data_IF_758673582939
#
_entry.id   IF_758673582939
#
_cell.length_a   1.000
_cell.length_b   1.000
_cell.length_c   1.000
_cell.angle_alpha   90.00
_cell.angle_beta   90.00
_cell.angle_gamma   90.00
#
_symmetry.space_group_name_H-M   'P 1'
#
loop_
_entity.id
_entity.type
_entity.pdbx_description
1 polymer ?
2 water ?
#
# COMPACT_ATOMS: atom_id res chain seq x y z
N UNK A 7 -18.42 -11.73 -17.82
CA UNK A 7 -17.08 -12.37 -17.76
C UNK A 7 -16.67 -12.91 -19.14
N UNK A 8 -15.79 -13.91 -19.15
CA UNK A 8 -15.30 -14.51 -20.38
C UNK A 8 -14.45 -15.72 -20.07
N UNK A 9 -14.31 -16.62 -21.03
CA UNK A 9 -13.54 -17.84 -20.83
C UNK A 9 -12.43 -18.04 -21.84
N UNK A 10 -11.23 -18.30 -21.33
CA UNK A 10 -10.06 -18.54 -22.16
C UNK A 10 -9.99 -20.02 -22.45
N UNK A 11 -9.48 -20.35 -23.64
CA UNK A 11 -9.34 -21.73 -24.06
C UNK A 11 -8.25 -21.82 -25.13
N UNK A 12 -7.14 -22.46 -24.77
CA UNK A 12 -6.03 -22.64 -25.70
C UNK A 12 -6.41 -23.45 -26.95
N UNK A 13 -5.89 -23.02 -28.10
CA UNK A 13 -6.12 -23.66 -29.39
C UNK A 13 -4.77 -24.02 -30.01
N UNK A 14 -3.91 -24.62 -29.19
CA UNK A 14 -2.58 -25.01 -29.64
C UNK A 14 -1.58 -23.87 -29.48
N UNK A 15 -1.09 -23.36 -30.60
CA UNK A 15 -0.11 -22.27 -30.56
C UNK A 15 -0.74 -20.95 -30.12
N UNK A 16 -2.06 -20.86 -30.23
CA UNK A 16 -2.77 -19.65 -29.84
C UNK A 16 -3.88 -19.95 -28.84
N UNK A 17 -4.57 -18.90 -28.42
CA UNK A 17 -5.65 -19.05 -27.46
C UNK A 17 -6.87 -18.30 -27.97
N UNK A 18 -8.04 -18.74 -27.53
CA UNK A 18 -9.27 -18.08 -27.92
C UNK A 18 -9.92 -17.57 -26.65
N UNK A 19 -10.14 -16.26 -26.60
CA UNK A 19 -10.74 -15.62 -25.45
C UNK A 19 -12.16 -15.19 -25.82
N UNK A 20 -13.12 -15.97 -25.34
CA UNK A 20 -14.54 -15.73 -25.60
C UNK A 20 -15.17 -14.84 -24.53
N UNK A 21 -15.82 -13.76 -24.97
CA UNK A 21 -16.47 -12.85 -24.03
C UNK A 21 -17.93 -13.24 -23.85
N UNK A 22 -18.31 -13.58 -22.62
CA UNK A 22 -19.69 -13.96 -22.37
C UNK A 22 -20.49 -12.80 -21.78
N UNK A 23 -21.77 -12.75 -22.14
CA UNK A 23 -22.67 -11.69 -21.66
C UNK A 23 -23.06 -11.87 -20.20
N UNK A 24 -22.49 -12.88 -19.55
CA UNK A 24 -22.77 -13.15 -18.15
C UNK A 24 -22.48 -11.99 -17.21
N UNK A 36 -26.79 -12.98 -19.88
CA UNK A 36 -27.68 -12.09 -19.08
C UNK A 36 -27.75 -10.67 -19.64
N UNK A 37 -27.23 -10.49 -20.86
CA UNK A 37 -27.24 -9.18 -21.51
C UNK A 37 -26.98 -9.23 -23.02
N UNK A 38 -25.72 -9.07 -23.41
CA UNK A 38 -25.32 -9.08 -24.81
C UNK A 38 -24.16 -8.13 -24.98
N UNK A 39 -23.46 -7.90 -23.87
CA UNK A 39 -22.30 -6.99 -23.83
C UNK A 39 -20.98 -7.64 -24.25
N UNK A 40 -20.90 -8.96 -24.16
CA UNK A 40 -19.69 -9.65 -24.54
C UNK A 40 -19.19 -9.28 -25.93
N UNK A 41 -20.12 -9.15 -26.87
CA UNK A 41 -19.76 -8.79 -28.24
C UNK A 41 -19.17 -7.40 -28.28
N UNK A 42 -19.83 -6.47 -27.60
CA UNK A 42 -19.39 -5.11 -27.54
C UNK A 42 -18.05 -5.00 -26.83
N UNK A 43 -17.94 -5.70 -25.70
CA UNK A 43 -16.69 -5.67 -24.94
C UNK A 43 -15.51 -6.25 -25.70
N UNK A 44 -15.75 -7.29 -26.49
CA UNK A 44 -14.68 -7.90 -27.24
C UNK A 44 -14.25 -6.97 -28.37
N UNK A 45 -15.22 -6.33 -29.00
CA UNK A 45 -14.93 -5.43 -30.11
C UNK A 45 -14.18 -4.19 -29.61
N UNK A 46 -14.57 -3.69 -28.44
CA UNK A 46 -13.93 -2.52 -27.84
C UNK A 46 -12.47 -2.90 -27.54
N UNK A 47 -12.30 -4.01 -26.84
CA UNK A 47 -10.96 -4.49 -26.50
C UNK A 47 -10.11 -4.61 -27.77
N UNK A 48 -10.69 -5.18 -28.82
CA UNK A 48 -9.93 -5.35 -30.06
C UNK A 48 -9.54 -4.03 -30.70
N UNK A 49 -10.41 -3.02 -30.62
CA UNK A 49 -10.10 -1.73 -31.22
C UNK A 49 -9.04 -0.97 -30.41
N UNK A 50 -9.22 -0.88 -29.10
CA UNK A 50 -8.22 -0.16 -28.32
C UNK A 50 -6.88 -0.88 -28.31
N UNK A 52 -5.64 -2.81 -30.57
CA UNK A 52 -4.99 -2.78 -31.87
C UNK A 52 -4.32 -1.43 -32.10
N UNK A 53 -4.95 -0.37 -31.58
CA UNK A 53 -4.40 0.98 -31.69
C UNK A 53 -3.18 1.09 -30.80
N UNK A 54 -3.24 0.43 -29.65
CA UNK A 54 -2.13 0.44 -28.70
C UNK A 54 -0.91 -0.22 -29.33
N UNK A 55 -1.14 -1.24 -30.14
CA UNK A 55 -0.05 -1.96 -30.77
C UNK A 55 0.76 -1.13 -31.74
N UNK A 56 0.11 -0.29 -32.54
CA UNK A 56 0.85 0.56 -33.47
C UNK A 56 1.61 1.62 -32.71
N UNK A 57 1.29 1.78 -31.44
CA UNK A 57 1.96 2.75 -30.59
C UNK A 57 3.15 2.03 -30.00
N UNK A 58 3.38 0.80 -30.45
CA UNK A 58 4.50 0.01 -29.98
C UNK A 58 4.26 -0.82 -28.73
N UNK A 59 3.09 -0.69 -28.12
CA UNK A 59 2.73 -1.44 -26.92
C UNK A 59 2.45 -2.90 -27.25
N UNK A 60 2.93 -3.81 -26.41
CA UNK A 60 2.71 -5.24 -26.64
C UNK A 60 1.47 -5.75 -25.88
N UNK A 61 0.53 -6.32 -26.62
CA UNK A 61 -0.70 -6.87 -26.03
C UNK A 61 -0.86 -8.30 -26.51
N UNK A 62 -1.69 -9.10 -25.83
CA UNK A 62 -1.87 -10.47 -26.27
C UNK A 62 -2.82 -10.59 -27.45
N UNK A 63 -3.19 -9.46 -28.06
CA UNK A 63 -4.11 -9.49 -29.18
C UNK A 63 -3.51 -9.93 -30.49
N UNK A 64 -4.19 -10.85 -31.18
CA UNK A 64 -3.77 -11.30 -32.51
C UNK A 64 -4.83 -10.76 -33.47
N UNK A 65 -6.09 -11.07 -33.22
CA UNK A 65 -7.18 -10.55 -34.04
C UNK A 65 -8.56 -10.79 -33.45
N UNK A 66 -9.50 -9.97 -33.86
CA UNK A 66 -10.88 -10.04 -33.40
C UNK A 66 -11.69 -10.98 -34.29
N UNK A 67 -12.36 -11.96 -33.68
CA UNK A 67 -13.19 -12.90 -34.43
C UNK A 67 -14.61 -12.65 -33.97
N UNK A 68 -15.34 -11.78 -34.70
CA UNK A 68 -16.72 -11.40 -34.40
C UNK A 68 -17.61 -12.58 -34.05
N UNK A 69 -18.59 -12.35 -33.15
CA UNK A 69 -18.81 -11.04 -32.51
C UNK A 69 -18.29 -10.93 -31.06
N UNK A 70 -17.74 -12.01 -30.50
CA UNK A 70 -17.30 -11.96 -29.11
C UNK A 70 -16.02 -12.71 -28.75
N UNK A 71 -15.21 -13.05 -29.74
CA UNK A 71 -13.99 -13.79 -29.42
C UNK A 71 -12.72 -13.08 -29.86
N UNK A 72 -11.63 -13.35 -29.16
CA UNK A 72 -10.36 -12.76 -29.51
C UNK A 72 -9.31 -13.82 -29.68
N UNK A 73 -8.55 -13.71 -30.75
CA UNK A 73 -7.47 -14.65 -31.01
C UNK A 73 -6.35 -13.93 -30.27
N UNK A 74 -5.82 -14.56 -29.22
CA UNK A 74 -4.79 -13.95 -28.41
C UNK A 74 -3.62 -14.89 -28.23
N UNK A 75 -2.46 -14.33 -27.95
CA UNK A 75 -1.27 -15.14 -27.74
C UNK A 75 -1.37 -15.61 -26.29
N UNK A 76 -1.04 -16.88 -26.02
CA UNK A 76 -1.08 -17.48 -24.68
C UNK A 76 -0.21 -16.70 -23.71
N UNK A 77 -0.68 -16.53 -22.47
CA UNK A 77 0.11 -15.82 -21.46
C UNK A 77 -0.01 -16.42 -20.08
N UNK A 78 1.07 -16.30 -19.30
CA UNK A 78 1.04 -16.75 -17.91
C UNK A 78 0.73 -15.44 -17.21
N UNK A 80 -0.22 -12.63 -14.31
CA UNK A 80 0.21 -12.23 -12.97
C UNK A 80 -1.10 -12.08 -12.17
N UNK A 81 -1.15 -12.66 -10.96
CA UNK A 81 -2.37 -12.52 -10.16
C UNK A 81 -2.43 -11.10 -9.58
N UNK A 82 -2.45 -10.13 -10.48
CA UNK A 82 -2.45 -8.72 -10.13
C UNK A 82 -3.40 -7.84 -10.96
N UNK A 83 -4.01 -6.87 -10.30
CA UNK A 83 -4.84 -5.92 -11.00
C UNK A 83 -4.03 -4.63 -10.82
N UNK A 84 -3.54 -4.08 -11.92
CA UNK A 84 -2.75 -2.87 -11.83
C UNK A 84 -3.59 -1.68 -12.24
N UNK A 85 -3.73 -0.74 -11.31
CA UNK A 85 -4.55 0.45 -11.52
C UNK A 85 -3.76 1.72 -11.78
N UNK A 86 -4.21 2.51 -12.76
CA UNK A 86 -3.56 3.77 -13.07
C UNK A 86 -4.62 4.85 -12.88
N UNK A 87 -4.33 5.81 -12.01
CA UNK A 87 -5.27 6.86 -11.74
C UNK A 87 -4.79 8.13 -12.42
N UNK A 88 -5.73 8.83 -13.05
CA UNK A 88 -5.41 10.09 -13.71
C UNK A 88 -6.00 11.19 -12.85
N UNK A 89 -7.13 10.88 -12.22
CA UNK A 89 -7.80 11.82 -11.34
C UNK A 89 -8.13 11.07 -10.06
N UNK A 90 -8.32 11.82 -8.98
CA UNK A 90 -8.67 11.23 -7.69
C UNK A 90 -10.15 10.87 -7.74
N UNK A 91 -10.44 9.60 -7.51
CA UNK A 91 -11.82 9.14 -7.51
C UNK A 91 -11.87 7.86 -6.73
N UNK A 92 -13.05 7.22 -6.75
CA UNK A 92 -13.25 5.96 -6.06
C UNK A 92 -12.56 5.71 -4.73
N UNK A 93 -11.80 4.63 -4.71
CA UNK A 93 -11.08 4.22 -3.51
C UNK A 93 -9.97 5.17 -3.10
N UNK A 94 -9.55 6.03 -4.03
CA UNK A 94 -8.47 6.96 -3.74
C UNK A 94 -8.87 8.10 -2.79
N UNK A 95 -10.07 8.63 -2.97
CA UNK A 95 -10.54 9.72 -2.11
C UNK A 95 -10.99 9.14 -0.80
N UNK A 96 -11.57 7.95 -0.84
CA UNK A 96 -12.03 7.31 0.38
C UNK A 96 -10.85 7.07 1.31
N UNK A 97 -9.74 6.63 0.73
CA UNK A 97 -8.54 6.34 1.51
C UNK A 97 -7.74 7.56 1.94
N UNK A 98 -7.54 8.51 1.04
CA UNK A 98 -6.71 9.68 1.32
C UNK A 98 -7.37 11.03 1.21
N UNK A 99 -8.68 11.05 0.98
CA UNK A 99 -9.35 12.33 0.86
C UNK A 99 -8.98 13.04 -0.42
N UNK A 100 -9.14 14.35 -0.43
CA UNK A 100 -8.84 15.10 -1.64
C UNK A 100 -10.13 15.30 -2.41
N UNK A 101 -10.07 16.14 -3.45
CA UNK A 101 -11.25 16.43 -4.24
C UNK A 101 -11.42 15.44 -5.38
N UNK A 102 -12.64 14.90 -5.48
CA UNK A 102 -12.95 13.95 -6.53
C UNK A 102 -12.84 14.65 -7.88
N UNK A 103 -12.11 14.04 -8.80
CA UNK A 103 -11.97 14.63 -10.11
C UNK A 103 -10.73 15.47 -10.21
N UNK A 104 -10.00 15.64 -9.12
CA UNK A 104 -8.78 16.44 -9.18
C UNK A 104 -7.71 15.65 -9.91
N UNK A 105 -7.14 16.25 -10.95
CA UNK A 105 -6.11 15.64 -11.77
C UNK A 105 -4.85 15.38 -10.98
N UNK A 106 -4.19 14.27 -11.27
CA UNK A 106 -2.96 13.94 -10.57
C UNK A 106 -1.78 14.55 -11.33
N UNK A 107 -0.74 15.00 -10.60
CA UNK A 107 0.44 15.60 -11.22
C UNK A 107 0.96 14.68 -12.32
N UNK A 108 1.07 13.41 -11.98
CA UNK A 108 1.55 12.39 -12.88
C UNK A 108 0.69 11.18 -12.59
N UNK A 109 0.42 10.34 -13.60
CA UNK A 109 -0.42 9.15 -13.35
C UNK A 109 0.09 8.34 -12.14
N UNK A 110 -0.84 7.82 -11.35
CA UNK A 110 -0.48 7.01 -10.18
C UNK A 110 -0.79 5.55 -10.45
N UNK A 111 0.20 4.68 -10.30
CA UNK A 111 0.01 3.24 -10.52
C UNK A 111 -0.05 2.57 -9.17
N UNK A 112 -1.04 1.70 -8.99
CA UNK A 112 -1.25 0.97 -7.75
C UNK A 112 -1.43 -0.48 -8.14
N UNK A 113 -0.88 -1.38 -7.33
CA UNK A 113 -0.99 -2.82 -7.58
C UNK A 113 -1.89 -3.47 -6.56
N UNK A 114 -2.70 -4.42 -7.02
CA UNK A 114 -3.60 -5.16 -6.13
C UNK A 114 -3.52 -6.63 -6.46
N UNK A 115 -3.37 -7.45 -5.43
CA UNK A 115 -3.34 -8.89 -5.60
C UNK A 115 -4.77 -9.34 -5.82
N UNK A 116 -4.95 -10.34 -6.66
CA UNK A 116 -6.29 -10.86 -6.91
C UNK A 116 -6.55 -12.00 -5.90
N UNK A 117 -7.10 -11.63 -4.74
CA UNK A 117 -7.41 -12.59 -3.69
C UNK A 117 -8.71 -12.14 -3.04
N UNK A 118 -9.83 -12.62 -3.57
CA UNK A 118 -11.13 -12.21 -3.05
C UNK A 118 -11.29 -12.50 -1.56
N UNK A 119 -10.87 -13.68 -1.14
CA UNK A 119 -11.00 -14.06 0.27
C UNK A 119 -10.24 -13.08 1.17
N UNK A 120 -9.23 -12.42 0.62
CA UNK A 120 -8.43 -11.47 1.39
C UNK A 120 -8.65 -10.02 0.97
N UNK A 121 -9.68 -9.81 0.15
CA UNK A 121 -10.05 -8.48 -0.30
C UNK A 121 -9.04 -7.73 -1.16
N UNK A 122 -8.37 -8.46 -2.04
CA UNK A 122 -7.39 -7.88 -2.97
C UNK A 122 -6.51 -6.80 -2.34
N UNK A 123 -5.67 -7.16 -1.38
CA UNK A 123 -4.80 -6.20 -0.72
C UNK A 123 -3.80 -5.52 -1.68
N UNK A 125 -0.27 -3.87 -2.85
CA UNK A 125 1.12 -4.27 -2.61
C UNK A 125 2.08 -3.34 -3.34
N UNK A 126 3.13 -2.92 -2.66
CA UNK A 126 4.15 -2.08 -3.30
C UNK A 126 5.15 -3.05 -3.94
N UNK A 127 6.13 -2.51 -4.65
CA UNK A 127 7.12 -3.35 -5.30
C UNK A 127 7.80 -4.33 -4.35
N UNK A 128 8.31 -3.83 -3.24
CA UNK A 128 8.98 -4.72 -2.30
C UNK A 128 8.13 -5.92 -1.90
N UNK A 129 6.82 -5.77 -2.01
CA UNK A 129 5.90 -6.84 -1.68
C UNK A 129 5.87 -7.87 -2.80
N UNK A 130 5.65 -7.39 -4.03
CA UNK A 130 5.57 -8.28 -5.18
C UNK A 130 6.74 -9.23 -5.20
N UNK A 131 7.92 -8.68 -4.93
CA UNK A 131 9.14 -9.47 -4.94
C UNK A 131 9.24 -10.37 -3.72
N UNK A 132 9.09 -9.80 -2.53
CA UNK A 132 9.15 -10.60 -1.31
C UNK A 132 8.09 -11.70 -1.31
N UNK A 133 6.97 -11.45 -1.99
CA UNK A 133 5.90 -12.44 -2.04
C UNK A 133 6.06 -13.45 -3.17
N UNK A 134 7.10 -13.29 -4.00
CA UNK A 134 7.32 -14.22 -5.10
C UNK A 134 6.37 -14.07 -6.27
N UNK A 135 5.61 -12.98 -6.29
CA UNK A 135 4.65 -12.72 -7.36
C UNK A 135 5.33 -12.26 -8.65
N UNK A 136 6.25 -11.29 -8.52
CA UNK A 136 6.98 -10.75 -9.66
C UNK A 136 8.35 -10.31 -9.18
N UNK A 137 9.23 -9.96 -10.13
CA UNK A 137 10.57 -9.49 -9.81
C UNK A 137 10.51 -7.97 -9.92
N UNK A 138 11.49 -7.28 -9.34
CA UNK A 138 11.54 -5.81 -9.40
C UNK A 138 11.45 -5.37 -10.83
N UNK A 139 12.20 -6.06 -11.69
CA UNK A 139 12.22 -5.75 -13.12
C UNK A 139 10.83 -5.94 -13.77
N UNK A 140 10.10 -6.98 -13.38
CA UNK A 140 8.77 -7.18 -13.93
C UNK A 140 7.82 -6.12 -13.40
N UNK A 141 7.73 -5.99 -12.07
CA UNK A 141 6.86 -4.98 -11.47
C UNK A 141 7.15 -3.65 -12.13
N UNK A 142 8.44 -3.32 -12.16
CA UNK A 142 8.95 -2.10 -12.74
C UNK A 142 8.42 -1.94 -14.14
N UNK A 143 8.52 -3.02 -14.91
CA UNK A 143 8.07 -3.00 -16.28
C UNK A 143 6.57 -2.82 -16.45
N UNK A 145 4.71 -1.21 -14.58
CA UNK A 145 4.44 0.19 -14.25
C UNK A 145 4.56 1.07 -15.49
N UNK A 146 5.72 0.99 -16.13
CA UNK A 146 6.01 1.77 -17.33
C UNK A 146 4.97 1.56 -18.41
N UNK A 147 4.66 0.30 -18.70
CA UNK A 147 3.68 -0.03 -19.70
C UNK A 147 2.34 0.58 -19.29
N UNK A 148 1.89 0.23 -18.09
CA UNK A 148 0.61 0.77 -17.60
C UNK A 148 0.49 2.30 -17.81
N UNK A 149 1.56 3.03 -17.51
CA UNK A 149 1.55 4.49 -17.69
C UNK A 149 1.45 4.84 -19.18
N UNK A 150 2.27 4.19 -20.00
CA UNK A 150 2.21 4.45 -21.43
C UNK A 150 0.80 4.20 -21.96
N UNK A 151 0.33 2.96 -21.84
CA UNK A 151 -1.00 2.62 -22.31
C UNK A 151 -2.02 3.68 -21.87
N UNK A 152 -2.01 4.00 -20.58
CA UNK A 152 -2.94 4.98 -20.02
C UNK A 152 -2.87 6.31 -20.73
N UNK A 153 -1.66 6.82 -20.93
CA UNK A 153 -1.48 8.09 -21.60
C UNK A 153 -1.94 8.02 -23.03
N UNK A 154 -1.61 6.92 -23.73
CA UNK A 154 -2.06 6.78 -25.10
C UNK A 154 -3.59 6.66 -25.16
N UNK A 155 -4.20 6.01 -24.18
CA UNK A 155 -5.64 5.84 -24.17
C UNK A 155 -6.31 7.17 -23.81
N UNK A 156 -5.73 7.87 -22.86
CA UNK A 156 -6.27 9.18 -22.48
C UNK A 156 -6.26 10.05 -23.74
N UNK A 157 -5.14 10.04 -24.46
CA UNK A 157 -5.03 10.84 -25.68
C UNK A 157 -6.12 10.47 -26.69
N UNK A 158 -6.30 9.17 -26.89
CA UNK A 158 -7.29 8.62 -27.81
C UNK A 158 -8.70 9.21 -27.58
N UNK A 159 -9.17 9.17 -26.34
CA UNK A 159 -10.50 9.67 -26.01
C UNK A 159 -10.63 11.19 -25.96
N UNK A 160 -9.53 11.88 -25.75
CA UNK A 160 -9.57 13.33 -25.69
C UNK A 160 -9.92 13.89 -27.05
N UNK A 161 -9.65 13.12 -28.10
CA UNK A 161 -9.95 13.58 -29.44
C UNK A 161 -11.44 13.70 -29.63
N UNK A 162 -12.22 13.10 -28.73
CA UNK A 162 -13.67 13.17 -28.84
C UNK A 162 -14.28 13.82 -27.62
N UNK A 163 -13.44 14.52 -26.86
CA UNK A 163 -13.90 15.22 -25.66
C UNK A 163 -14.26 14.32 -24.49
N UNK A 164 -13.61 13.16 -24.39
CA UNK A 164 -13.85 12.28 -23.27
C UNK A 164 -12.61 12.20 -22.39
N UNK A 165 -12.84 12.12 -21.08
CA UNK A 165 -11.74 12.07 -20.12
C UNK A 165 -11.70 10.74 -19.38
N UNK A 166 -10.54 10.11 -19.39
CA UNK A 166 -10.29 8.83 -18.72
C UNK A 166 -9.95 9.17 -17.27
N UNK A 167 -10.66 8.61 -16.31
CA UNK A 167 -10.37 8.92 -14.90
C UNK A 167 -9.41 7.93 -14.28
N UNK A 168 -9.66 6.65 -14.52
CA UNK A 168 -8.79 5.63 -14.00
C UNK A 168 -9.08 4.37 -14.77
N UNK A 169 -8.18 3.41 -14.65
CA UNK A 169 -8.36 2.19 -15.40
C UNK A 169 -7.54 1.10 -14.77
N UNK A 170 -7.96 -0.13 -15.00
CA UNK A 170 -7.30 -1.33 -14.50
C UNK A 170 -6.85 -2.24 -15.66
N UNK A 171 -5.64 -2.78 -15.56
CA UNK A 171 -5.10 -3.71 -16.58
C UNK A 171 -4.55 -4.96 -15.86
N UNK A 172 -4.30 -6.00 -16.65
CA UNK A 172 -3.68 -7.21 -16.15
C UNK A 172 -2.63 -7.57 -17.16
N UNK A 173 -1.50 -8.07 -16.69
CA UNK A 173 -0.40 -8.46 -17.56
C UNK A 173 -0.01 -9.90 -17.30
N UNK A 174 0.68 -10.46 -18.28
CA UNK A 174 1.17 -11.82 -18.21
C UNK A 174 2.47 -11.94 -18.99
N UNK A 175 3.12 -13.09 -18.86
CA UNK A 175 4.38 -13.37 -19.53
C UNK A 175 4.18 -14.27 -20.74
N UNK A 176 4.67 -13.86 -21.90
CA UNK A 176 4.55 -14.73 -23.06
C UNK A 176 5.66 -15.78 -22.98
N UNK A 177 5.65 -16.73 -23.91
CA UNK A 177 6.65 -17.82 -23.93
C UNK A 177 8.09 -17.32 -23.88
N UNK A 178 8.31 -16.09 -24.29
CA UNK A 178 9.65 -15.50 -24.27
C UNK A 178 9.94 -14.91 -22.90
N UNK A 179 8.90 -14.76 -22.07
CA UNK A 179 9.10 -14.21 -20.74
C UNK A 179 8.98 -12.72 -20.51
N UNK A 180 8.53 -11.95 -21.50
CA UNK A 180 8.38 -10.52 -21.25
C UNK A 180 6.94 -10.13 -20.95
N UNK A 181 6.80 -8.98 -20.31
CA UNK A 181 5.54 -8.40 -19.88
C UNK A 181 4.65 -8.06 -21.06
N UNK A 182 3.43 -8.56 -21.06
CA UNK A 182 2.48 -8.29 -22.15
C UNK A 182 1.11 -7.91 -21.57
N UNK A 183 0.42 -6.95 -22.19
CA UNK A 183 -0.90 -6.55 -21.72
C UNK A 183 -1.89 -7.69 -21.96
N UNK A 184 -2.67 -8.02 -20.93
CA UNK A 184 -3.62 -9.11 -21.08
C UNK A 184 -5.03 -8.63 -20.81
N UNK A 185 -5.89 -9.60 -20.52
CA UNK A 185 -7.28 -9.39 -20.22
C UNK A 185 -7.97 -8.55 -21.29
N UNK A 186 -8.64 -7.48 -20.88
CA UNK A 186 -9.37 -6.65 -21.83
C UNK A 186 -9.36 -5.18 -21.46
N UNK A 187 -9.89 -4.36 -22.36
CA UNK A 187 -10.01 -2.92 -22.13
C UNK A 187 -11.43 -2.57 -22.55
N UNK A 188 -12.28 -2.32 -21.56
CA UNK A 188 -13.67 -2.02 -21.85
C UNK A 188 -14.27 -1.24 -20.70
N UNK A 189 -15.57 -0.90 -20.82
CA UNK A 189 -16.29 -0.16 -19.80
C UNK A 189 -16.19 -0.88 -18.47
N UNK A 190 -15.87 -2.17 -18.54
CA UNK A 190 -15.73 -2.97 -17.33
C UNK A 190 -14.39 -2.75 -16.63
N UNK A 191 -13.44 -2.09 -17.30
CA UNK A 191 -12.11 -1.89 -16.71
C UNK A 191 -11.64 -0.46 -16.59
N UNK A 192 -12.40 0.49 -17.14
CA UNK A 192 -12.01 1.89 -17.00
C UNK A 192 -13.22 2.79 -16.79
N UNK A 193 -12.99 3.92 -16.14
CA UNK A 193 -14.07 4.89 -15.88
C UNK A 193 -13.84 6.07 -16.84
N UNK A 194 -14.79 6.28 -17.73
CA UNK A 194 -14.68 7.32 -18.74
C UNK A 194 -15.85 8.31 -18.71
N UNK A 195 -15.55 9.60 -18.63
CA UNK A 195 -16.61 10.60 -18.62
C UNK A 195 -16.36 11.62 -19.69
N UNK A 196 -17.44 12.20 -20.22
CA UNK A 196 -17.31 13.22 -21.24
C UNK A 196 -17.00 14.50 -20.50
N UNK A 197 -16.05 15.26 -21.00
CA UNK A 197 -15.68 16.49 -20.35
C UNK A 197 -16.89 17.42 -20.30
N UNK A 198 -17.22 17.90 -19.11
CA UNK A 198 -18.35 18.80 -18.97
C UNK A 198 -19.66 18.09 -18.69
N UNK A 199 -19.59 16.99 -17.94
CA UNK A 199 -20.79 16.24 -17.62
C UNK A 199 -21.34 16.59 -16.24
N UNK A 200 -22.60 17.00 -16.19
CA UNK A 200 -23.22 17.31 -14.90
C UNK A 200 -24.22 16.22 -14.55
N UNK A 201 -23.88 15.42 -13.55
CA UNK A 201 -24.71 14.32 -13.09
C UNK A 201 -26.17 14.72 -12.92
N UNK A 202 -27.07 13.88 -13.43
CA UNK A 202 -28.50 14.15 -13.33
C UNK A 202 -29.21 12.98 -12.65
N UNK A 203 -30.13 13.32 -11.75
CA UNK A 203 -30.88 12.33 -11.01
C UNK A 203 -31.81 11.54 -11.91
N UNK A 204 -32.67 12.25 -12.63
CA UNK A 204 -33.64 11.60 -13.52
C UNK A 204 -32.98 10.75 -14.60
N UNK A 205 -31.81 11.18 -15.08
CA UNK A 205 -31.13 10.43 -16.12
C UNK A 205 -30.62 9.08 -15.60
N UNK A 206 -29.87 9.10 -14.50
CA UNK A 206 -29.38 7.86 -13.92
C UNK A 206 -30.60 6.93 -13.78
N UNK A 207 -31.59 7.45 -13.07
CA UNK A 207 -32.85 6.74 -12.81
C UNK A 207 -33.52 6.11 -14.02
N UNK A 208 -34.09 6.93 -14.90
CA UNK A 208 -34.79 6.40 -16.07
C UNK A 208 -33.89 5.48 -16.90
N UNK A 209 -32.69 5.94 -17.18
CA UNK A 209 -31.72 5.18 -17.95
C UNK A 209 -31.20 4.00 -17.14
N UNK A 210 -31.73 3.82 -15.93
CA UNK A 210 -31.33 2.73 -15.05
C UNK A 210 -31.93 1.42 -15.55
N UNK A 211 -32.64 1.49 -16.67
CA UNK A 211 -33.25 0.32 -17.25
C UNK A 211 -32.49 -0.18 -18.46
N UNK A 212 -31.54 0.61 -18.93
CA UNK A 212 -30.74 0.23 -20.10
C UNK A 212 -29.26 0.10 -19.70
N UNK A 213 -28.91 -1.02 -19.05
CA UNK A 213 -27.53 -1.28 -18.60
C UNK A 213 -26.52 -1.25 -19.74
N UNK A 214 -26.92 -1.75 -20.91
CA UNK A 214 -26.00 -1.78 -22.04
C UNK A 214 -25.73 -0.40 -22.67
N UNK A 215 -26.44 0.63 -22.20
CA UNK A 215 -26.27 1.97 -22.76
C UNK A 215 -24.83 2.47 -22.80
N UNK A 216 -24.14 2.42 -21.67
CA UNK A 216 -22.76 2.89 -21.64
C UNK A 216 -21.87 2.08 -22.59
N UNK A 217 -22.06 0.77 -22.63
CA UNK A 217 -21.26 -0.09 -23.50
C UNK A 217 -21.45 0.31 -24.96
N UNK A 218 -22.70 0.49 -25.36
CA UNK A 218 -23.02 0.88 -26.73
C UNK A 218 -22.36 2.21 -27.13
N UNK A 219 -22.45 3.20 -26.24
CA UNK A 219 -21.87 4.52 -26.51
C UNK A 219 -20.35 4.47 -26.59
N UNK A 220 -19.75 3.66 -25.73
CA UNK A 220 -18.30 3.51 -25.73
C UNK A 220 -17.84 2.84 -27.03
N UNK A 221 -18.45 1.71 -27.36
CA UNK A 221 -18.12 0.98 -28.57
C UNK A 221 -18.26 1.88 -29.81
N UNK A 222 -19.34 2.67 -29.85
CA UNK A 222 -19.57 3.57 -30.97
C UNK A 222 -18.55 4.69 -30.93
N UNK A 223 -18.16 5.07 -29.72
CA UNK A 223 -17.17 6.12 -29.55
C UNK A 223 -15.87 5.60 -30.16
N UNK A 224 -15.50 4.38 -29.81
CA UNK A 224 -14.27 3.80 -30.33
C UNK A 224 -14.31 3.58 -31.83
N UNK A 225 -15.43 3.09 -32.35
CA UNK A 225 -15.56 2.90 -33.79
C UNK A 225 -15.32 4.23 -34.47
N UNK A 226 -16.05 5.24 -34.04
CA UNK A 226 -15.91 6.58 -34.61
C UNK A 226 -14.46 7.05 -34.61
N UNK A 227 -13.82 6.97 -33.44
CA UNK A 227 -12.42 7.37 -33.31
C UNK A 227 -11.53 6.46 -34.14
N UNK A 228 -11.88 5.17 -34.18
CA UNK A 228 -11.13 4.19 -34.95
C UNK A 228 -11.26 4.62 -36.42
N UNK A 229 -11.78 5.83 -36.62
CA UNK A 229 -11.98 6.39 -37.93
C UNK A 229 -13.05 5.54 -38.63
N UNK A 230 -14.13 5.26 -37.90
CA UNK A 230 -15.26 4.48 -38.39
C UNK A 230 -15.82 5.10 -39.68
N UNK B 2 -0.51 22.49 23.56
CA UNK B 2 0.45 21.34 23.45
C UNK B 2 -0.08 20.25 22.51
N UNK B 3 -0.38 19.06 23.04
CA UNK B 3 -0.88 17.96 22.20
C UNK B 3 -1.02 16.61 22.93
N UNK B 4 -2.24 16.07 22.98
CA UNK B 4 -2.47 14.79 23.63
C UNK B 4 -2.86 13.68 22.66
N UNK B 5 -1.92 12.75 22.44
CA UNK B 5 -2.14 11.60 21.57
C UNK B 5 -2.75 10.46 22.36
N UNK B 6 -2.72 9.23 21.83
CA UNK B 6 -3.32 8.10 22.52
C UNK B 6 -2.57 7.52 23.72
N UNK B 7 -1.23 7.51 23.68
CA UNK B 7 -0.45 6.96 24.80
C UNK B 7 0.50 7.95 25.45
N UNK B 8 0.59 9.13 24.86
CA UNK B 8 1.47 10.14 25.42
C UNK B 8 1.03 11.54 25.05
N UNK B 9 1.52 12.49 25.83
CA UNK B 9 1.22 13.90 25.65
C UNK B 9 2.53 14.64 25.38
N UNK B 10 2.54 15.50 24.37
CA UNK B 10 3.74 16.26 24.08
C UNK B 10 3.51 17.72 24.46
N UNK B 11 4.50 18.31 25.10
CA UNK B 11 4.41 19.71 25.51
C UNK B 11 5.69 20.42 25.14
N UNK B 12 5.55 21.38 24.21
CA UNK B 12 6.67 22.17 23.74
C UNK B 12 7.04 23.20 24.79
N UNK B 13 8.22 23.01 25.38
CA UNK B 13 8.72 23.89 26.43
C UNK B 13 9.99 24.61 25.98
N UNK B 14 9.79 25.78 25.37
CA UNK B 14 10.91 26.57 24.90
C UNK B 14 11.59 26.02 23.66
N UNK B 15 12.85 25.65 23.83
CA UNK B 15 13.63 25.09 22.75
C UNK B 15 13.30 23.62 22.63
N UNK B 16 13.47 22.88 23.72
CA UNK B 16 13.16 21.47 23.74
C UNK B 16 11.69 21.22 23.99
N UNK B 17 11.30 19.95 23.90
CA UNK B 17 9.91 19.58 24.12
C UNK B 17 9.88 18.51 25.18
N UNK B 18 8.71 18.28 25.76
CA UNK B 18 8.59 17.23 26.77
C UNK B 18 7.57 16.21 26.27
N UNK B 19 7.86 14.95 26.50
CA UNK B 19 6.96 13.90 26.06
C UNK B 19 6.61 13.06 27.28
N UNK B 20 5.37 13.20 27.74
CA UNK B 20 4.92 12.44 28.90
C UNK B 20 4.14 11.22 28.49
N UNK B 21 4.56 10.07 29.01
CA UNK B 21 3.88 8.84 28.68
C UNK B 21 2.70 8.60 29.62
N UNK B 22 1.54 8.32 29.04
CA UNK B 22 0.34 8.06 29.82
C UNK B 22 0.26 6.57 30.14
N UNK B 23 -0.75 6.17 30.91
CA UNK B 23 -0.92 4.77 31.29
C UNK B 23 -2.02 4.05 30.52
N UNK B 24 -2.57 4.72 29.52
CA UNK B 24 -3.65 4.18 28.69
C UNK B 24 -3.24 2.98 27.81
N UNK B 25 -4.25 2.32 27.23
CA UNK B 25 -4.02 1.18 26.34
C UNK B 25 -4.98 1.29 25.15
N UNK B 26 -4.71 0.53 24.09
CA UNK B 26 -5.56 0.55 22.89
C UNK B 26 -5.85 -0.88 22.40
N UNK B 32 -8.89 -3.76 23.20
CA UNK B 32 -9.09 -3.77 24.68
C UNK B 32 -8.59 -2.49 25.38
N UNK B 33 -9.21 -1.35 25.06
CA UNK B 33 -8.82 -0.07 25.67
C UNK B 33 -8.99 -0.08 27.20
N UNK B 34 -8.05 0.56 27.90
CA UNK B 34 -8.08 0.64 29.36
C UNK B 34 -6.93 1.49 29.88
N UNK B 35 -6.54 1.28 31.14
CA UNK B 35 -5.46 2.05 31.73
C UNK B 35 -4.75 1.31 32.87
N UNK B 36 -3.64 0.65 32.53
CA UNK B 36 -2.82 -0.07 33.51
C UNK B 36 -1.97 0.91 34.27
N UNK B 37 -1.84 0.68 35.58
CA UNK B 37 -1.05 1.54 36.46
C UNK B 37 0.46 1.44 36.28
N UNK B 38 1.12 2.59 36.12
CA UNK B 38 2.56 2.62 35.98
C UNK B 38 3.11 2.16 34.64
N UNK B 39 2.23 1.96 33.67
CA UNK B 39 2.63 1.52 32.35
C UNK B 39 3.36 2.63 31.55
N UNK B 40 3.02 3.90 31.82
CA UNK B 40 3.66 5.00 31.14
C UNK B 40 5.13 5.14 31.51
N UNK B 41 5.43 4.93 32.79
CA UNK B 41 6.80 5.01 33.30
C UNK B 41 7.65 3.92 32.69
N UNK B 42 7.04 2.75 32.53
CA UNK B 42 7.70 1.58 31.96
C UNK B 42 8.10 1.86 30.51
N UNK B 43 7.15 2.36 29.72
CA UNK B 43 7.42 2.63 28.32
C UNK B 43 8.40 3.79 28.12
N UNK B 44 8.27 4.82 28.95
CA UNK B 44 9.17 5.97 28.86
C UNK B 44 10.59 5.49 29.04
N UNK B 45 10.83 4.70 30.08
CA UNK B 45 12.18 4.21 30.32
C UNK B 45 12.73 3.22 29.29
N UNK B 46 11.92 2.28 28.81
CA UNK B 46 12.47 1.37 27.82
C UNK B 46 12.71 2.15 26.52
N UNK B 47 11.92 3.17 26.25
CA UNK B 47 12.15 4.00 25.06
C UNK B 47 13.51 4.68 25.18
N UNK B 48 13.77 5.30 26.33
CA UNK B 48 15.01 6.01 26.60
C UNK B 48 16.25 5.13 26.55
N UNK B 49 16.11 3.90 26.99
CA UNK B 49 17.21 2.94 26.96
C UNK B 49 17.48 2.57 25.50
N UNK B 50 16.46 2.08 24.81
CA UNK B 50 16.62 1.72 23.41
C UNK B 50 17.16 2.87 22.55
N UNK B 52 18.82 5.55 23.38
CA UNK B 52 20.17 5.93 23.81
C UNK B 52 21.14 4.99 23.08
N UNK B 53 20.82 3.70 23.11
CA UNK B 53 21.62 2.67 22.45
C UNK B 53 21.78 2.98 20.96
N UNK B 54 20.69 3.39 20.33
CA UNK B 54 20.64 3.73 18.92
C UNK B 54 21.45 4.99 18.60
N UNK B 55 21.26 6.04 19.41
CA UNK B 55 21.95 7.31 19.21
C UNK B 55 23.46 7.23 19.38
N UNK B 56 23.95 6.48 20.35
CA UNK B 56 25.40 6.39 20.47
C UNK B 56 25.95 5.65 19.27
N UNK B 57 25.07 5.14 18.42
CA UNK B 57 25.50 4.43 17.22
C UNK B 57 25.47 5.35 16.00
N UNK B 58 24.95 6.56 16.16
CA UNK B 58 24.91 7.49 15.04
C UNK B 58 23.50 7.77 14.54
N UNK B 59 22.61 6.83 14.80
CA UNK B 59 21.23 6.96 14.39
C UNK B 59 20.68 8.17 15.13
N UNK B 60 20.06 9.07 14.38
CA UNK B 60 19.48 10.28 14.96
C UNK B 60 18.10 10.01 15.52
N UNK B 61 17.91 10.31 16.81
CA UNK B 61 16.61 10.13 17.45
C UNK B 61 16.37 11.44 18.21
N UNK B 62 15.12 11.69 18.60
CA UNK B 62 14.79 12.93 19.28
C UNK B 62 15.00 12.96 20.80
N UNK B 63 15.47 11.84 21.38
CA UNK B 63 15.70 11.81 22.82
C UNK B 63 16.86 12.66 23.31
N UNK B 64 16.59 13.54 24.25
CA UNK B 64 17.67 14.33 24.82
C UNK B 64 18.04 13.64 26.14
N UNK B 65 17.04 13.31 26.95
CA UNK B 65 17.29 12.61 28.21
C UNK B 65 16.03 12.09 28.85
N UNK B 66 16.18 11.15 29.79
CA UNK B 66 15.03 10.58 30.49
C UNK B 66 14.79 11.32 31.80
N UNK B 67 13.56 11.77 32.01
CA UNK B 67 13.17 12.49 33.21
C UNK B 67 12.16 11.59 33.93
N UNK B 68 12.65 10.74 34.85
CA UNK B 68 11.79 9.82 35.60
C UNK B 68 10.60 10.56 36.21
N UNK B 69 9.46 9.89 36.31
CA UNK B 69 9.19 8.50 35.93
C UNK B 69 8.70 8.23 34.48
N UNK B 70 7.92 9.13 33.91
CA UNK B 70 7.35 8.91 32.59
C UNK B 70 7.49 10.04 31.59
N UNK B 71 8.56 10.80 31.70
CA UNK B 71 8.81 11.94 30.82
C UNK B 71 10.13 11.86 30.06
N UNK B 72 10.12 12.31 28.81
CA UNK B 72 11.32 12.31 27.98
C UNK B 72 11.58 13.71 27.47
N UNK B 73 12.80 14.20 27.66
CA UNK B 73 13.11 15.52 27.15
C UNK B 73 13.53 15.25 25.70
N UNK B 74 12.77 15.81 24.77
CA UNK B 74 13.06 15.59 23.36
C UNK B 74 13.27 16.88 22.60
N UNK B 75 13.88 16.76 21.43
CA UNK B 75 14.12 17.91 20.57
C UNK B 75 12.91 18.00 19.64
N UNK B 76 12.39 19.20 19.43
CA UNK B 76 11.23 19.32 18.54
C UNK B 76 11.51 18.77 17.14
N UNK B 77 10.48 18.21 16.53
CA UNK B 77 10.59 17.66 15.19
C UNK B 77 9.32 18.00 14.44
N UNK B 78 9.42 18.21 13.14
CA UNK B 78 8.20 18.43 12.37
C UNK B 78 7.90 17.01 11.88
N UNK B 80 6.23 13.52 10.36
CA UNK B 80 5.59 13.11 9.12
C UNK B 80 4.32 12.37 9.55
N UNK B 81 3.19 12.61 8.88
CA UNK B 81 1.94 11.92 9.24
C UNK B 81 2.08 10.48 8.76
N UNK B 82 3.07 9.78 9.29
CA UNK B 82 3.36 8.44 8.82
C UNK B 82 3.75 7.45 9.90
N UNK B 83 3.47 6.18 9.65
CA UNK B 83 3.82 5.09 10.54
C UNK B 83 4.61 4.15 9.62
N UNK B 84 5.89 3.96 9.92
CA UNK B 84 6.75 3.11 9.11
C UNK B 84 6.95 1.79 9.84
N UNK B 85 6.50 0.71 9.22
CA UNK B 85 6.60 -0.60 9.83
C UNK B 85 7.62 -1.48 9.14
N UNK B 86 8.46 -2.14 9.94
CA UNK B 86 9.44 -3.05 9.40
C UNK B 86 9.06 -4.44 9.90
N UNK B 87 8.97 -5.40 8.98
CA UNK B 87 8.62 -6.74 9.37
C UNK B 87 9.79 -7.67 9.13
N UNK B 88 10.08 -8.50 10.13
CA UNK B 88 11.16 -9.47 10.05
C UNK B 88 10.50 -10.84 9.98
N UNK B 89 9.30 -10.94 10.55
CA UNK B 89 8.55 -12.19 10.56
C UNK B 89 7.11 -11.90 10.24
N UNK B 90 6.44 -12.86 9.62
CA UNK B 90 5.05 -12.71 9.24
C UNK B 90 4.14 -12.67 10.47
N UNK B 91 3.40 -11.59 10.64
CA UNK B 91 2.50 -11.47 11.76
C UNK B 91 1.48 -10.34 11.59
N UNK B 92 0.41 -10.42 12.36
CA UNK B 92 -0.62 -9.38 12.32
C UNK B 92 -1.38 -9.15 11.02
N UNK B 93 -1.47 -7.89 10.63
CA UNK B 93 -2.17 -7.50 9.42
C UNK B 93 -1.46 -8.07 8.20
N UNK B 94 -0.23 -8.54 8.39
CA UNK B 94 0.49 -9.11 7.27
C UNK B 94 -0.06 -10.47 6.90
N UNK B 95 -0.40 -11.28 7.89
CA UNK B 95 -0.95 -12.60 7.58
C UNK B 95 -2.40 -12.47 7.12
N UNK B 96 -3.11 -11.47 7.64
CA UNK B 96 -4.49 -11.27 7.25
C UNK B 96 -4.63 -10.71 5.82
N UNK B 97 -3.55 -10.16 5.28
CA UNK B 97 -3.61 -9.61 3.92
C UNK B 97 -3.01 -10.53 2.86
N UNK B 98 -1.93 -11.21 3.22
CA UNK B 98 -1.22 -12.06 2.29
C UNK B 98 -1.11 -13.52 2.68
N UNK B 99 -1.72 -13.89 3.80
CA UNK B 99 -1.64 -15.28 4.24
C UNK B 99 -0.24 -15.60 4.76
N UNK B 100 0.06 -16.90 4.91
CA UNK B 100 1.36 -17.29 5.40
C UNK B 100 1.30 -17.84 6.80
N UNK B 101 2.46 -18.21 7.34
CA UNK B 101 2.52 -18.76 8.70
C UNK B 101 2.93 -17.70 9.69
N UNK B 102 2.01 -17.30 10.57
CA UNK B 102 2.35 -16.28 11.56
C UNK B 102 3.55 -16.77 12.38
N UNK B 103 4.65 -16.02 12.29
CA UNK B 103 5.86 -16.38 12.99
C UNK B 103 6.91 -16.78 11.99
N UNK B 104 6.49 -17.04 10.75
CA UNK B 104 7.43 -17.43 9.72
C UNK B 104 8.32 -16.25 9.42
N UNK B 105 9.59 -16.54 9.16
CA UNK B 105 10.57 -15.53 8.85
C UNK B 105 10.29 -15.01 7.45
N UNK B 106 10.79 -13.82 7.17
CA UNK B 106 10.67 -13.24 5.85
C UNK B 106 12.06 -13.50 5.33
N UNK B 107 12.25 -13.46 3.99
CA UNK B 107 13.58 -13.71 3.43
C UNK B 107 14.45 -12.51 3.74
N UNK B 108 13.80 -11.34 3.78
CA UNK B 108 14.48 -10.08 4.07
C UNK B 108 13.52 -9.15 4.83
N UNK B 109 14.04 -8.06 5.39
CA UNK B 109 13.17 -7.14 6.13
C UNK B 109 12.23 -6.36 5.21
N UNK B 110 10.95 -6.39 5.55
CA UNK B 110 9.94 -5.68 4.76
C UNK B 110 9.53 -4.36 5.43
N UNK B 111 9.60 -3.28 4.66
CA UNK B 111 9.23 -1.94 5.12
C UNK B 111 7.91 -1.52 4.48
N UNK B 112 6.94 -1.12 5.29
CA UNK B 112 5.62 -0.68 4.83
C UNK B 112 5.27 0.71 5.37
N UNK B 113 4.65 1.55 4.55
CA UNK B 113 4.24 2.86 5.02
C UNK B 113 2.73 2.92 5.19
N UNK B 114 2.30 3.63 6.23
CA UNK B 114 0.89 3.81 6.53
C UNK B 114 0.66 5.28 6.87
N UNK B 115 -0.31 5.88 6.21
CA UNK B 115 -0.63 7.25 6.51
C UNK B 115 -1.31 7.22 7.87
N UNK B 116 -0.75 7.93 8.84
CA UNK B 116 -1.41 7.91 10.13
C UNK B 116 -2.64 8.83 10.02
N UNK B 117 -3.80 8.20 10.07
CA UNK B 117 -5.08 8.88 9.95
C UNK B 117 -6.13 7.96 10.57
N UNK B 118 -6.33 8.10 11.87
CA UNK B 118 -7.28 7.27 12.59
C UNK B 118 -8.69 7.29 11.98
N UNK B 119 -9.07 8.41 11.40
CA UNK B 119 -10.38 8.52 10.75
C UNK B 119 -10.55 7.46 9.66
N UNK B 120 -9.89 7.66 8.54
CA UNK B 120 -9.96 6.71 7.43
C UNK B 120 -9.07 5.53 7.80
N UNK B 121 -8.80 5.39 9.09
CA UNK B 121 -7.92 4.35 9.60
C UNK B 121 -6.56 4.58 8.97
N UNK B 122 -5.57 3.73 9.22
CA UNK B 122 -4.26 4.02 8.67
C UNK B 122 -3.97 3.29 7.36
N UNK B 123 -4.38 3.89 6.23
CA UNK B 123 -4.20 3.32 4.88
C UNK B 123 -2.73 3.21 4.48
N UNK B 125 0.53 2.99 2.01
CA UNK B 125 0.93 3.79 0.86
C UNK B 125 2.26 3.31 0.37
N UNK B 126 2.57 3.62 -0.88
CA UNK B 126 3.86 3.26 -1.49
C UNK B 126 4.50 4.64 -1.71
N UNK B 127 5.79 4.68 -2.01
CA UNK B 127 6.48 5.95 -2.17
C UNK B 127 5.74 6.89 -3.12
N UNK B 128 5.28 6.34 -4.25
CA UNK B 128 4.57 7.14 -5.23
C UNK B 128 3.43 7.92 -4.61
N UNK B 129 2.77 7.31 -3.63
CA UNK B 129 1.66 7.94 -2.93
C UNK B 129 2.15 9.15 -2.16
N UNK B 130 3.23 8.95 -1.39
CA UNK B 130 3.82 10.00 -0.56
C UNK B 130 4.20 11.22 -1.39
N UNK B 131 4.71 10.97 -2.59
CA UNK B 131 5.07 12.09 -3.45
C UNK B 131 3.82 12.82 -3.94
N UNK B 132 2.86 12.08 -4.48
CA UNK B 132 1.63 12.71 -4.97
C UNK B 132 0.85 13.45 -3.89
N UNK B 133 0.79 12.88 -2.70
CA UNK B 133 0.07 13.52 -1.59
C UNK B 133 0.94 14.58 -0.95
N UNK B 134 2.15 14.74 -1.50
CA UNK B 134 3.07 15.73 -0.97
C UNK B 134 3.42 15.53 0.50
N UNK B 135 3.32 14.29 0.98
CA UNK B 135 3.65 13.99 2.38
C UNK B 135 5.17 13.94 2.58
N UNK B 136 5.87 13.36 1.61
CA UNK B 136 7.31 13.24 1.65
C UNK B 136 7.89 13.13 0.24
N UNK B 137 9.17 13.42 0.09
CA UNK B 137 9.81 13.33 -1.21
C UNK B 137 10.41 11.94 -1.37
N UNK B 138 10.72 11.59 -2.60
CA UNK B 138 11.29 10.29 -2.89
C UNK B 138 12.58 10.10 -2.07
N UNK B 139 13.30 11.20 -1.82
CA UNK B 139 14.55 11.15 -1.06
C UNK B 139 14.30 10.95 0.43
N UNK B 140 13.35 11.69 0.96
CA UNK B 140 13.02 11.56 2.37
C UNK B 140 12.48 10.16 2.63
N UNK B 141 11.57 9.71 1.78
CA UNK B 141 10.98 8.40 1.92
C UNK B 141 12.06 7.33 1.95
N UNK B 142 13.01 7.42 1.04
CA UNK B 142 14.09 6.45 0.97
C UNK B 142 15.00 6.53 2.19
N UNK B 143 15.15 7.71 2.77
CA UNK B 143 15.95 7.87 3.97
C UNK B 143 15.23 7.12 5.10
N UNK B 145 13.20 4.77 4.97
CA UNK B 145 13.29 3.32 4.80
C UNK B 145 14.66 2.81 5.27
N UNK B 146 15.72 3.50 4.88
CA UNK B 146 17.08 3.10 5.26
C UNK B 146 17.27 3.18 6.76
N UNK B 147 16.75 4.24 7.36
CA UNK B 147 16.85 4.40 8.78
C UNK B 147 16.08 3.27 9.47
N UNK B 148 14.82 3.10 9.08
CA UNK B 148 13.97 2.06 9.66
C UNK B 148 14.66 0.70 9.70
N UNK B 149 15.19 0.23 8.56
CA UNK B 149 15.88 -1.06 8.53
C UNK B 149 17.14 -1.04 9.40
N UNK B 150 17.95 0.01 9.28
CA UNK B 150 19.16 0.12 10.09
C UNK B 150 18.78 -0.07 11.57
N UNK B 151 17.86 0.75 12.04
CA UNK B 151 17.40 0.69 13.42
C UNK B 151 16.87 -0.69 13.76
N UNK B 152 16.06 -1.24 12.86
CA UNK B 152 15.46 -2.54 13.07
C UNK B 152 16.51 -3.62 13.26
N UNK B 153 17.54 -3.61 12.43
CA UNK B 153 18.60 -4.59 12.57
C UNK B 153 19.41 -4.34 13.86
N UNK B 154 19.73 -3.08 14.14
CA UNK B 154 20.47 -2.75 15.36
C UNK B 154 19.71 -3.23 16.58
N UNK B 155 18.38 -3.05 16.57
CA UNK B 155 17.53 -3.47 17.69
C UNK B 155 17.42 -4.98 17.73
N UNK B 156 17.39 -5.59 16.57
CA UNK B 156 17.30 -7.04 16.47
C UNK B 156 18.52 -7.69 17.13
N UNK B 157 19.70 -7.12 16.90
CA UNK B 157 20.93 -7.66 17.48
C UNK B 157 20.97 -7.40 18.97
N UNK B 158 20.30 -6.35 19.38
CA UNK B 158 20.21 -5.96 20.78
C UNK B 158 19.48 -7.04 21.59
N UNK B 159 18.23 -7.30 21.23
CA UNK B 159 17.41 -8.31 21.92
C UNK B 159 17.95 -9.71 21.74
N UNK B 160 18.74 -9.87 20.69
CA UNK B 160 19.35 -11.15 20.35
C UNK B 160 20.20 -11.62 21.52
N UNK B 161 20.92 -10.69 22.14
CA UNK B 161 21.77 -11.02 23.27
C UNK B 161 20.99 -11.73 24.38
N UNK B 162 19.68 -11.50 24.42
CA UNK B 162 18.82 -12.09 25.43
C UNK B 162 17.98 -13.25 24.89
N UNK B 163 18.29 -13.69 23.68
CA UNK B 163 17.55 -14.76 23.03
C UNK B 163 16.07 -14.42 22.85
N UNK B 164 15.81 -13.18 22.50
CA UNK B 164 14.47 -12.72 22.23
C UNK B 164 14.51 -12.30 20.78
N UNK B 165 13.45 -12.59 20.03
CA UNK B 165 13.44 -12.21 18.64
C UNK B 165 12.40 -11.16 18.30
N UNK B 166 12.86 -10.18 17.54
CA UNK B 166 12.05 -9.07 17.11
C UNK B 166 11.25 -9.47 15.89
N UNK B 167 9.93 -9.51 16.03
CA UNK B 167 9.07 -9.90 14.92
C UNK B 167 8.85 -8.76 13.94
N UNK B 168 8.44 -7.62 14.49
CA UNK B 168 8.21 -6.41 13.70
C UNK B 168 8.13 -5.23 14.65
N UNK B 169 8.19 -4.03 14.08
CA UNK B 169 8.20 -2.83 14.89
C UNK B 169 7.73 -1.69 14.01
N UNK B 170 7.09 -0.69 14.62
CA UNK B 170 6.60 0.48 13.88
C UNK B 170 7.37 1.73 14.34
N UNK B 171 7.74 2.58 13.38
CA UNK B 171 8.45 3.83 13.68
C UNK B 171 7.67 5.04 13.16
N UNK B 172 8.14 6.22 13.56
CA UNK B 172 7.61 7.51 13.14
C UNK B 172 8.81 8.45 13.12
N UNK B 173 8.96 9.16 12.01
CA UNK B 173 10.08 10.08 11.83
C UNK B 173 9.64 11.52 11.66
N UNK B 174 10.61 12.43 11.81
CA UNK B 174 10.34 13.85 11.68
C UNK B 174 11.58 14.57 11.21
N UNK B 175 11.45 15.87 10.99
CA UNK B 175 12.57 16.68 10.55
C UNK B 175 12.97 17.63 11.68
N UNK B 176 14.25 17.67 12.03
CA UNK B 176 14.67 18.59 13.07
C UNK B 176 14.83 20.00 12.46
N UNK B 177 15.48 20.91 13.16
CA UNK B 177 15.66 22.29 12.69
C UNK B 177 16.55 22.40 11.46
N UNK B 178 17.26 21.32 11.13
CA UNK B 178 18.12 21.31 9.95
C UNK B 178 17.63 20.43 8.82
N UNK B 179 16.41 19.91 8.94
CA UNK B 179 15.85 19.06 7.90
C UNK B 179 16.30 17.62 7.94
N UNK B 180 16.97 17.22 9.02
CA UNK B 180 17.40 15.84 9.11
C UNK B 180 16.22 14.95 9.49
N UNK B 181 16.21 13.73 8.94
CA UNK B 181 15.17 12.78 9.27
C UNK B 181 15.59 12.24 10.65
N UNK B 182 14.67 12.30 11.60
CA UNK B 182 14.95 11.86 12.97
C UNK B 182 13.82 10.95 13.48
N UNK B 183 14.21 9.92 14.23
CA UNK B 183 13.27 9.00 14.81
C UNK B 183 12.54 9.69 15.97
N UNK B 184 11.22 9.75 15.88
CA UNK B 184 10.46 10.37 16.95
C UNK B 184 9.71 9.28 17.68
N UNK B 185 8.53 9.62 18.15
CA UNK B 185 7.65 8.71 18.87
C UNK B 185 8.32 7.93 19.99
N UNK B 186 8.12 6.62 20.01
CA UNK B 186 8.69 5.80 21.08
C UNK B 186 9.19 4.42 20.60
N UNK B 187 9.58 3.58 21.55
CA UNK B 187 10.04 2.24 21.26
C UNK B 187 9.74 1.38 22.48
N UNK B 188 8.57 0.74 22.48
CA UNK B 188 8.19 -0.10 23.61
C UNK B 188 7.27 -1.19 23.13
N UNK B 189 6.79 -2.05 24.05
CA UNK B 189 5.88 -3.13 23.66
C UNK B 189 4.70 -2.60 22.87
N UNK B 190 4.42 -1.30 23.01
CA UNK B 190 3.32 -0.72 22.25
C UNK B 190 3.64 -0.59 20.76
N UNK B 191 4.93 -0.58 20.39
CA UNK B 191 5.31 -0.40 18.99
C UNK B 191 6.06 -1.53 18.33
N UNK B 192 6.28 -2.60 19.09
CA UNK B 192 6.97 -3.75 18.52
C UNK B 192 6.48 -5.05 19.16
N UNK B 193 6.70 -6.14 18.43
CA UNK B 193 6.33 -7.50 18.83
C UNK B 193 7.64 -8.23 19.06
N UNK B 194 7.91 -8.62 20.29
CA UNK B 194 9.15 -9.30 20.62
C UNK B 194 8.83 -10.66 21.22
N UNK B 195 9.50 -11.69 20.75
CA UNK B 195 9.21 -13.03 21.26
C UNK B 195 10.43 -13.85 21.67
N UNK B 196 10.20 -14.79 22.57
CA UNK B 196 11.24 -15.68 23.08
C UNK B 196 11.84 -16.49 21.94
N UNK B 197 13.17 -16.63 21.97
CA UNK B 197 13.90 -17.39 20.95
C UNK B 197 13.28 -18.76 20.66
N UNK B 198 12.71 -18.90 19.47
CA UNK B 198 12.10 -20.16 19.06
C UNK B 198 10.96 -20.70 19.90
N UNK B 201 4.63 -20.39 23.98
CA UNK B 201 3.55 -20.97 23.20
C UNK B 201 2.30 -20.07 23.19
N UNK B 202 1.75 -19.88 21.98
CA UNK B 202 0.58 -19.02 21.85
C UNK B 202 -0.31 -19.07 23.09
N UNK B 203 -0.83 -20.29 23.37
CA UNK B 203 -1.71 -20.44 24.52
C UNK B 203 -1.15 -19.78 25.78
N UNK B 204 0.07 -20.22 26.16
CA UNK B 204 0.67 -19.70 27.37
C UNK B 204 0.80 -18.18 27.34
N UNK B 205 1.49 -17.67 26.30
CA UNK B 205 1.67 -16.22 26.20
C UNK B 205 0.35 -15.48 26.35
N UNK B 206 -0.66 -15.95 25.60
CA UNK B 206 -1.97 -15.31 25.67
C UNK B 206 -2.54 -15.31 27.09
N UNK B 207 -2.19 -16.36 27.85
CA UNK B 207 -2.70 -16.52 29.21
C UNK B 207 -2.20 -15.43 30.13
N UNK B 208 -0.88 -15.29 30.29
CA UNK B 208 -0.34 -14.24 31.16
C UNK B 208 -0.74 -12.84 30.71
N UNK B 209 -0.79 -12.63 29.40
CA UNK B 209 -1.19 -11.34 28.86
C UNK B 209 -2.62 -10.99 29.28
N UNK B 210 -3.48 -12.01 29.34
CA UNK B 210 -4.86 -11.81 29.74
C UNK B 210 -4.92 -11.74 31.25
N UNK B 211 -3.97 -12.40 31.91
CA UNK B 211 -3.92 -12.39 33.36
C UNK B 211 -3.66 -10.95 33.79
N UNK B 212 -2.52 -10.41 33.37
CA UNK B 212 -2.17 -9.03 33.66
C UNK B 212 -1.23 -8.55 32.56
N UNK B 213 -1.74 -7.69 31.67
CA UNK B 213 -1.00 -7.11 30.54
C UNK B 213 0.31 -6.43 30.90
N UNK B 214 0.33 -5.76 32.05
CA UNK B 214 1.55 -5.05 32.45
C UNK B 214 2.74 -5.98 32.54
N UNK B 215 2.50 -7.30 32.60
CA UNK B 215 3.62 -8.23 32.73
C UNK B 215 4.64 -8.22 31.59
N UNK B 216 4.18 -8.22 30.34
CA UNK B 216 5.10 -8.21 29.21
C UNK B 216 5.95 -6.94 29.24
N UNK B 217 5.34 -5.82 29.62
CA UNK B 217 6.05 -4.55 29.70
C UNK B 217 7.14 -4.61 30.76
N UNK B 218 6.79 -5.13 31.94
CA UNK B 218 7.75 -5.23 33.01
C UNK B 218 8.93 -6.08 32.54
N UNK B 219 8.61 -7.21 31.90
CA UNK B 219 9.65 -8.11 31.39
C UNK B 219 10.54 -7.43 30.36
N UNK B 220 9.94 -6.72 29.41
CA UNK B 220 10.73 -6.00 28.40
C UNK B 220 11.69 -5.01 29.07
N UNK B 221 11.17 -4.18 29.96
CA UNK B 221 12.01 -3.22 30.65
C UNK B 221 13.20 -3.88 31.34
N UNK B 222 12.94 -4.85 32.22
CA UNK B 222 14.02 -5.54 32.94
C UNK B 222 15.05 -6.04 31.95
N UNK B 223 14.54 -6.58 30.85
CA UNK B 223 15.40 -7.09 29.79
C UNK B 223 16.30 -5.97 29.26
N UNK B 224 15.70 -4.82 28.92
CA UNK B 224 16.49 -3.70 28.42
C UNK B 224 17.48 -3.19 29.45
N UNK B 225 17.07 -3.15 30.71
CA UNK B 225 17.97 -2.70 31.78
C UNK B 225 19.17 -3.64 31.85
N UNK B 226 18.88 -4.93 31.81
CA UNK B 226 19.92 -5.96 31.89
C UNK B 226 20.97 -5.82 30.79
N UNK B 227 20.52 -5.81 29.55
CA UNK B 227 21.42 -5.68 28.40
C UNK B 227 22.12 -4.33 28.45
N UNK B 228 21.46 -3.34 29.04
CA UNK B 228 22.00 -2.00 29.13
C UNK B 228 23.20 -1.90 30.08
N UNK B 229 23.19 -2.71 31.13
CA UNK B 229 24.26 -2.66 32.11
C UNK B 229 25.53 -3.43 31.73
N UNK B 230 25.46 -4.25 30.69
CA UNK B 230 26.61 -5.02 30.26
C UNK B 230 27.60 -4.11 29.52
#
# INVERSE_FOLDING_TARGET
XNYEGKTKIVKVTGDYALLEFKDDITAGDGLKHDVLTGKGSICAETTAILXKYLSEKGIKTHLVEYIPPRTLKVIPLKXFPLEVVVRLKKAGSFVRRYGGAEGEDLPVPLVEFFIKDDERHDPXVCVDHLEILGIATKKQAEKXKEAAVKITLALKEFFERANFELWDIKYEFGLDKDGNVVLGDEISPDTFRLRKKGEIFDKDVYRRDLGDPLKKYREVLELCRSLNSQ
XNYEGKTKIVKVTGDYALLEFKDDITAGDGLKHDVLTGKGSICAETTAILXKYLSEKGIKTHLVEYIPPRTLKVIPLKXFPLEVVVRLKKAGSFVRRYGGAEGEDLPVPLVEFFIKDDERHDPXVCVDHLEILGIATKKQAEKXKEAAVKITLALKEFFERANFELWDIKYEFGLDKDGNVVLGDEISPDTFRLRKKGEIFDKDVYRRDLGDPLKKYREVLELCRSLNSQ
#
